data_IF_487547722800
#
_entry.id   IF_487547722800
#
_cell.length_a   1.000
_cell.length_b   1.000
_cell.length_c   1.000
_cell.angle_alpha   90.00
_cell.angle_beta   90.00
_cell.angle_gamma   90.00
#
_symmetry.space_group_name_H-M   'P 1'
#
loop_
_entity.id
_entity.type
_entity.pdbx_description
1 polymer ?
#
# COMPACT_ATOMS: atom_id res chain seq x y z
N UNK A 1 -48.53 9.43 -3.54
CA UNK A 1 -48.32 8.44 -2.64
C UNK A 1 -46.85 8.30 -1.98
N UNK A 2 -46.88 8.36 -0.70
CA UNK A 2 -45.64 7.91 0.02
C UNK A 2 -45.05 6.77 -0.65
N UNK A 3 -43.81 7.32 -0.76
CA UNK A 3 -42.61 6.51 -1.41
C UNK A 3 -42.37 5.12 -0.26
N UNK A 4 -41.91 3.92 -0.71
CA UNK A 4 -41.66 3.12 0.54
C UNK A 4 -40.43 3.30 1.57
N UNK A 5 -39.69 3.87 0.79
CA UNK A 5 -38.61 4.67 2.30
C UNK A 5 -38.92 5.48 3.19
N UNK A 6 -40.28 6.39 2.85
CA UNK A 6 -40.58 6.81 4.18
C UNK A 6 -41.49 6.30 5.03
N UNK A 7 -42.10 5.07 4.60
CA UNK A 7 -42.72 4.20 5.16
C UNK A 7 -42.15 3.27 6.47
N UNK A 8 -41.05 2.73 5.71
CA UNK A 8 -40.04 2.19 6.34
C UNK A 8 -39.12 2.86 7.36
N UNK A 9 -38.44 3.96 7.04
CA UNK A 9 -37.42 4.62 7.70
C UNK A 9 -38.16 6.00 8.06
N UNK A 10 -38.07 6.04 9.80
CA UNK A 10 -38.31 7.47 10.53
C UNK A 10 -37.23 8.46 10.34
N UNK A 11 -37.16 9.49 10.03
CA UNK A 11 -35.71 10.21 10.45
C UNK A 11 -36.20 11.10 11.74
N UNK A 12 -35.28 11.10 12.52
CA UNK A 12 -35.05 11.32 13.84
C UNK A 12 -34.59 12.77 13.92
N UNK A 13 -33.71 12.94 12.62
CA UNK A 13 -33.11 14.46 12.80
C UNK A 13 -32.58 14.81 11.16
N UNK A 14 -32.63 16.11 10.57
CA UNK A 14 -31.99 16.48 9.81
C UNK A 14 -30.79 15.55 9.25
N UNK A 15 -30.35 15.26 7.84
CA UNK A 15 -29.25 14.51 7.46
C UNK A 15 -28.17 15.83 7.35
N UNK A 16 -27.51 15.88 8.68
CA UNK A 16 -25.98 16.95 8.11
C UNK A 16 -25.58 15.74 7.41
N UNK A 17 -24.71 16.26 6.61
CA UNK A 17 -23.50 15.50 5.00
C UNK A 17 -22.29 14.98 6.46
N UNK A 18 -22.64 13.89 6.88
CA UNK A 18 -21.69 13.09 7.87
C UNK A 18 -20.29 13.45 7.20
N UNK A 19 -19.26 14.23 7.12
CA UNK A 19 -17.98 14.43 7.42
C UNK A 19 -17.16 13.33 7.40
N UNK A 20 -16.87 12.75 6.78
CA UNK A 20 -16.09 11.40 6.95
C UNK A 20 -14.50 11.97 8.21
N UNK A 21 -14.43 10.85 9.17
CA UNK A 21 -13.19 11.32 9.58
C UNK A 21 -11.66 10.95 9.42
N UNK A 22 -11.77 9.46 8.82
CA UNK A 22 -10.73 8.68 8.10
C UNK A 22 -10.76 8.61 6.91
N UNK A 23 -10.96 8.93 6.23
CA UNK A 23 -11.01 9.35 4.23
C UNK A 23 -10.01 8.88 3.84
N UNK A 24 -9.58 7.56 2.85
CA UNK A 24 -8.55 7.49 1.83
C UNK A 24 -8.91 7.20 0.78
N UNK A 25 -7.89 8.10 -0.24
CA UNK A 25 -8.06 8.39 -1.51
C UNK A 25 -7.23 7.09 -2.11
N UNK A 26 -7.23 6.40 -3.11
CA UNK A 26 -5.77 5.55 -4.08
C UNK A 26 -6.41 6.79 -5.34
N UNK A 27 -5.05 7.15 -6.18
CA UNK A 27 -5.10 7.30 -7.20
C UNK A 27 -4.63 6.31 -8.10
N UNK A 28 -5.00 5.70 -8.99
CA UNK A 28 -4.30 4.45 -10.04
C UNK A 28 -5.83 3.59 -9.49
N UNK A 29 -6.26 2.67 -10.73
CA UNK A 29 -6.88 1.82 -10.39
C UNK A 29 -6.27 0.63 -11.59
N UNK A 30 -4.95 0.78 -11.50
CA UNK A 30 -3.90 -0.20 -11.83
C UNK A 30 -3.91 -1.52 -10.85
N UNK A 31 -3.58 -2.50 -11.21
CA UNK A 31 -3.19 -3.71 -10.66
C UNK A 31 -2.88 -3.08 -8.91
N UNK A 32 -1.83 -2.24 -8.80
CA UNK A 32 -1.23 -2.14 -7.61
C UNK A 32 -2.00 -1.27 -6.90
N UNK A 33 -2.85 -0.35 -7.36
CA UNK A 33 -3.70 0.91 -6.61
C UNK A 33 -4.88 -0.33 -6.09
N UNK A 34 -5.77 -1.47 -6.93
CA UNK A 34 -6.46 -2.16 -6.96
C UNK A 34 -6.12 -3.04 -5.32
N UNK A 35 -4.58 -3.19 -5.56
CA UNK A 35 -4.03 -4.27 -4.51
C UNK A 35 -4.04 -3.20 -2.90
N UNK A 36 -3.69 -2.21 -3.25
CA UNK A 36 -3.73 -0.85 -2.15
C UNK A 36 -5.24 -0.62 -1.42
N UNK A 37 -6.47 -0.85 -2.35
CA UNK A 37 -7.50 -0.34 -2.46
C UNK A 37 -8.42 -1.76 -0.96
N UNK A 38 -7.72 -2.80 -2.07
CA UNK A 38 -8.44 -3.94 -1.29
C UNK A 38 -7.76 -4.16 0.05
N UNK A 39 -6.73 -3.99 0.27
CA UNK A 39 -5.75 -4.10 1.42
C UNK A 39 -6.48 -3.07 2.48
N UNK A 40 -6.75 -2.32 1.70
CA UNK A 40 -7.08 -0.70 3.37
C UNK A 40 -8.48 -1.27 3.53
N UNK A 41 -9.51 -2.08 2.83
CA UNK A 41 -10.75 -2.01 2.70
C UNK A 41 -10.70 -3.29 3.71
N UNK A 42 -9.80 -4.62 3.82
CA UNK A 42 -10.03 -5.54 4.42
C UNK A 42 -9.02 -5.39 5.74
N UNK A 43 -8.53 -4.04 5.77
CA UNK A 43 -8.09 -3.80 7.21
C UNK A 43 -8.60 -2.68 7.97
N UNK A 44 -9.92 -2.65 7.23
CA UNK A 44 -10.74 -1.19 8.42
C UNK A 44 -10.16 -0.29 8.52
N UNK A 45 -9.42 0.19 7.74
CA UNK A 45 -8.44 1.84 7.70
C UNK A 45 -8.91 3.01 7.47
N UNK A 46 -9.92 2.88 6.68
CA UNK A 46 -10.79 4.00 6.46
C UNK A 46 -12.43 3.61 6.83
N UNK A 47 -13.18 4.89 7.12
CA UNK A 47 -14.49 5.31 7.17
C UNK A 47 -14.95 5.56 5.49
N UNK A 48 -14.47 6.49 4.98
CA UNK A 48 -14.86 6.69 3.48
C UNK A 48 -13.70 5.90 2.61
N UNK A 49 -13.53 5.53 1.40
CA UNK A 49 -12.50 5.17 0.33
C UNK A 49 -12.67 5.87 -0.91
N UNK A 50 -11.55 6.45 -1.40
CA UNK A 50 -12.22 7.49 -2.47
C UNK A 50 -11.13 6.81 -3.71
N UNK A 51 -11.12 6.37 -4.38
CA UNK A 51 -10.36 6.15 -6.06
C UNK A 51 -10.21 7.42 -7.10
N UNK A 52 -9.37 7.43 -7.74
CA UNK A 52 -9.40 8.23 -8.74
C UNK A 52 -8.27 7.57 -10.19
N UNK A 53 -8.78 8.01 -11.19
CA UNK A 53 -8.32 7.13 -12.09
C UNK A 53 -8.71 8.16 -13.61
N UNK A 54 -7.88 8.31 -14.69
CA UNK A 54 -8.63 8.87 -15.90
C UNK A 54 -9.29 7.80 -16.46
N UNK A 55 -9.22 6.44 -16.65
CA UNK A 55 -9.82 5.53 -17.72
C UNK A 55 -11.39 4.85 -16.74
N UNK A 56 -12.14 5.81 -17.19
CA UNK A 56 -13.46 6.16 -16.56
C UNK A 56 -14.16 4.90 -16.66
N UNK A 57 -14.07 4.05 -17.60
CA UNK A 57 -15.00 2.79 -18.20
C UNK A 57 -14.12 2.06 -16.95
N UNK A 58 -12.87 1.83 -16.54
CA UNK A 58 -12.05 0.99 -15.72
C UNK A 58 -12.14 1.50 -14.73
N UNK A 59 -12.47 2.52 -14.82
CA UNK A 59 -12.46 3.07 -12.82
C UNK A 59 -14.38 2.48 -12.39
N UNK A 60 -14.89 3.03 -13.16
CA UNK A 60 -16.46 1.76 -12.81
C UNK A 60 -16.69 1.13 -12.52
N UNK A 61 -15.84 -0.34 -13.64
CA UNK A 61 -16.14 -1.44 -13.29
C UNK A 61 -15.14 -1.61 -12.10
N UNK A 62 -14.22 -1.33 -11.99
CA UNK A 62 -13.29 -1.27 -10.44
C UNK A 62 -14.23 -1.06 -9.07
N UNK A 63 -14.82 0.15 -9.45
CA UNK A 63 -15.39 0.36 -8.06
C UNK A 63 -17.49 -0.71 -8.15
N UNK A 64 -17.63 -0.26 -8.82
CA UNK A 64 -18.95 -1.17 -9.00
C UNK A 64 -18.78 -3.09 -8.57
N UNK A 65 -17.07 -3.41 -8.38
CA UNK A 65 -16.86 -4.73 -7.81
C UNK A 65 -16.61 -5.02 -6.05
N UNK A 66 -16.16 -3.23 -6.03
CA UNK A 66 -15.69 -2.93 -4.76
C UNK A 66 -17.44 -2.48 -3.96
N UNK A 67 -18.03 -2.03 -4.53
CA UNK A 67 -19.33 -1.91 -4.44
C UNK A 67 -20.20 -3.21 -3.57
N UNK A 68 -20.05 -4.19 -4.98
CA UNK A 68 -20.53 -5.77 -4.39
C UNK A 68 -19.62 -6.46 -3.23
N UNK A 69 -18.73 -6.10 -2.96
CA UNK A 69 -17.87 -6.56 -1.95
C UNK A 69 -18.37 -5.68 -0.65
N UNK A 70 -19.53 -4.37 -0.61
CA UNK A 70 -19.24 -4.26 0.41
C UNK A 70 -20.26 -5.31 1.47
N UNK A 71 -20.73 -5.70 1.21
CA UNK A 71 -21.80 -7.17 2.37
C UNK A 71 -20.39 -7.13 3.09
N UNK A 72 -18.87 -7.76 2.92
CA UNK A 72 -17.90 -8.19 2.91
C UNK A 72 -16.61 -7.69 4.05
N UNK A 73 -17.20 -5.93 3.81
CA UNK A 73 -16.52 -4.85 4.65
C UNK A 73 -16.92 -4.05 5.36
N UNK A 74 -16.04 -3.29 5.89
CA UNK A 74 -16.94 -2.62 7.32
C UNK A 74 -16.96 -1.07 6.35
N UNK A 75 -16.49 -0.62 5.23
CA UNK A 75 -16.55 0.72 4.81
C UNK A 75 -17.48 0.97 4.25
N UNK A 76 -18.30 1.56 4.86
CA UNK A 76 -19.59 2.30 4.36
C UNK A 76 -19.40 2.88 2.92
N UNK A 77 -18.36 3.31 2.43
CA UNK A 77 -18.70 4.63 1.50
C UNK A 77 -17.43 4.44 -0.11
N UNK A 78 -17.53 4.57 -0.75
CA UNK A 78 -16.85 4.25 -2.05
C UNK A 78 -16.93 5.06 -2.84
N UNK A 79 -15.98 5.95 -3.17
CA UNK A 79 -16.51 6.99 -4.33
C UNK A 79 -14.98 7.29 -5.37
N UNK A 80 -15.72 8.02 -6.30
CA UNK A 80 -14.78 8.03 -7.68
C UNK A 80 -14.72 9.23 -8.33
N UNK A 81 -13.30 9.27 -8.82
CA UNK A 81 -13.13 10.98 -9.28
C UNK A 81 -12.05 10.31 -10.66
N UNK A 82 -11.36 11.44 -11.46
CA UNK A 82 -11.18 11.22 -13.22
C UNK A 82 -9.68 11.55 -13.04
N UNK A 83 -9.30 12.76 -11.87
CA UNK A 83 -7.69 13.94 -11.79
C UNK A 83 -6.65 12.90 -11.38
N UNK A 84 -5.47 12.63 -11.96
CA UNK A 84 -4.44 13.32 -11.60
C UNK A 84 -3.18 12.49 -12.51
N UNK A 85 -2.35 12.89 -13.45
CA UNK A 85 -1.11 12.03 -14.18
C UNK A 85 0.16 12.62 -13.85
N UNK A 86 0.69 11.73 -12.68
CA UNK A 86 2.34 11.70 -12.91
C UNK A 86 2.61 10.28 -12.11
N UNK A 87 3.93 9.77 -13.06
CA UNK A 87 4.62 8.17 -12.76
C UNK A 87 6.04 7.94 -12.79
N UNK A 88 6.40 8.00 -11.74
CA UNK A 88 7.51 7.42 -10.97
C UNK A 88 8.32 7.57 -9.75
N UNK A 89 7.64 6.79 -8.83
CA UNK A 89 8.14 6.72 -7.38
C UNK A 89 8.88 7.70 -6.48
N UNK A 90 10.22 7.49 -6.63
CA UNK A 90 11.05 8.42 -6.20
C UNK A 90 11.34 9.95 -6.66
N UNK A 91 11.01 10.16 -7.81
CA UNK A 91 11.23 11.59 -8.57
C UNK A 91 9.94 12.04 -8.18
N UNK A 92 8.66 11.47 -7.99
CA UNK A 92 7.22 11.77 -7.67
C UNK A 92 7.14 12.74 -6.98
N UNK A 93 7.96 11.78 -5.65
CA UNK A 93 7.39 12.39 -4.34
C UNK A 93 8.02 13.37 -4.25
N UNK A 94 9.07 14.14 -4.40
CA UNK A 94 9.89 14.76 -4.88
C UNK A 94 9.03 16.14 -5.20
N UNK A 95 7.93 15.38 -6.86
CA UNK A 95 7.12 16.29 -7.79
C UNK A 95 6.06 16.41 -6.72
N UNK A 96 5.51 15.70 -6.22
CA UNK A 96 4.20 16.03 -5.37
C UNK A 96 4.04 17.01 -4.30
N UNK A 97 5.34 16.57 -3.38
CA UNK A 97 5.88 17.44 -2.43
C UNK A 97 6.19 19.01 -3.08
N UNK A 98 6.57 19.51 -4.65
CA UNK A 98 7.20 21.01 -4.94
C UNK A 98 6.02 21.23 -5.35
N UNK A 99 4.79 20.52 -6.25
CA UNK A 99 3.55 20.73 -6.78
C UNK A 99 2.47 21.40 -5.52
N UNK A 100 2.34 20.50 -4.50
CA UNK A 100 1.39 20.41 -3.59
C UNK A 100 1.30 21.66 -2.28
N UNK A 101 2.38 21.75 -2.00
CA UNK A 101 3.02 23.13 -1.78
C UNK A 101 2.75 22.49 0.48
N UNK A 102 3.07 21.37 0.28
CA UNK A 102 2.09 20.86 1.25
C UNK A 102 3.33 20.91 2.27
N UNK A 103 3.52 20.98 3.65
CA UNK A 103 4.87 20.58 4.56
C UNK A 103 5.18 19.24 4.45
N UNK A 104 6.34 18.86 4.06
CA UNK A 104 7.21 17.74 3.86
C UNK A 104 6.99 16.35 4.55
N UNK A 105 6.34 16.49 5.98
CA UNK A 105 5.98 15.55 6.26
C UNK A 105 4.47 14.94 6.07
N UNK A 106 4.08 15.22 5.23
CA UNK A 106 2.50 14.94 4.53
C UNK A 106 3.03 14.62 3.40
N UNK A 107 3.77 14.66 2.98
CA UNK A 107 3.93 13.68 1.75
C UNK A 107 5.16 12.70 1.99
N UNK A 108 4.70 11.59 1.34
CA UNK A 108 5.42 9.97 2.03
C UNK A 108 5.03 9.39 0.62
N UNK A 109 6.56 8.88 0.42
CA UNK A 109 6.50 8.34 -1.03
C UNK A 109 6.68 6.57 0.17
N UNK A 110 6.22 5.57 -1.16
CA UNK A 110 6.25 3.96 -0.42
C UNK A 110 7.91 3.71 -0.33
N UNK A 111 8.52 4.44 -0.86
CA UNK A 111 10.23 4.13 -1.15
C UNK A 111 10.25 2.63 -1.26
N UNK A 112 11.12 2.04 0.00
CA UNK A 112 11.81 0.79 -0.50
C UNK A 112 11.18 -0.55 0.57
N UNK A 113 10.36 0.16 1.13
CA UNK A 113 9.45 -0.90 2.13
C UNK A 113 8.81 -1.75 1.90
N UNK A 114 8.25 -2.14 0.45
CA UNK A 114 7.96 -3.36 -0.31
C UNK A 114 9.42 -3.99 -0.79
N UNK A 115 10.35 -3.58 -0.83
CA UNK A 115 12.01 -4.35 -1.12
C UNK A 115 12.20 -5.05 0.41
N UNK A 116 12.03 -4.29 1.50
CA UNK A 116 12.50 -4.47 2.99
C UNK A 116 11.73 -5.47 3.17
N UNK A 117 10.46 -5.68 2.52
CA UNK A 117 9.33 -7.10 3.01
C UNK A 117 9.74 -7.95 1.82
N UNK A 118 9.79 -7.58 0.73
CA UNK A 118 10.71 -8.89 -0.18
C UNK A 118 11.94 -9.78 0.79
N UNK A 119 12.70 -8.58 1.01
CA UNK A 119 13.98 -8.99 1.50
C UNK A 119 14.04 -10.11 2.86
N UNK A 120 13.09 -9.18 3.76
CA UNK A 120 12.74 -10.37 4.84
C UNK A 120 12.35 -11.42 4.23
N UNK A 121 10.89 -11.76 3.31
CA UNK A 121 10.46 -13.13 3.03
C UNK A 121 11.32 -13.79 2.53
N UNK A 122 12.26 -13.63 1.83
CA UNK A 122 13.17 -14.06 1.35
C UNK A 122 14.63 -15.08 2.45
N UNK A 123 14.73 -14.13 3.35
CA UNK A 123 15.71 -14.53 4.22
C UNK A 123 15.20 -15.39 5.37
N UNK A 124 13.50 -15.22 5.53
CA UNK A 124 12.95 -16.33 6.35
C UNK A 124 12.88 -17.70 5.95
N UNK A 125 12.46 -17.76 4.53
CA UNK A 125 12.25 -18.86 3.56
C UNK A 125 13.89 -19.60 3.24
N UNK A 126 14.76 -18.98 3.79
CA UNK A 126 16.12 -19.64 3.61
C UNK A 126 16.28 -20.09 4.79
N UNK A 127 15.80 -19.69 5.91
CA UNK A 127 16.14 -20.03 7.69
C UNK A 127 15.46 -20.32 7.75
N UNK A 128 14.34 -20.98 7.13
CA UNK A 128 12.64 -21.63 7.81
C UNK A 128 11.96 -21.17 9.03
N UNK A 129 12.75 -19.70 9.07
CA UNK A 129 11.64 -18.93 10.20
C UNK A 129 10.49 -17.67 9.27
N UNK A 130 9.66 -17.49 10.15
CA UNK A 130 8.64 -16.77 9.87
C UNK A 130 8.93 -15.24 9.58
N UNK A 131 8.85 -14.72 8.11
CA UNK A 131 9.24 -13.24 8.15
C UNK A 131 9.15 -12.20 8.71
N UNK A 132 8.23 -11.85 10.17
CA UNK A 132 8.08 -10.92 11.06
C UNK A 132 9.32 -11.16 12.18
N UNK A 133 9.87 -12.22 12.14
CA UNK A 133 11.06 -12.94 13.02
C UNK A 133 12.42 -12.40 12.24
N UNK A 134 12.41 -12.19 11.03
CA UNK A 134 13.74 -11.81 10.20
C UNK A 134 13.74 -9.70 10.29
N UNK A 135 14.93 -9.47 10.58
CA UNK A 135 15.16 -8.05 10.59
C UNK A 135 16.13 -7.48 9.80
N UNK A 136 15.59 -7.04 8.59
CA UNK A 136 17.20 -6.63 7.82
C UNK A 136 15.89 -4.98 6.72
N UNK A 137 16.70 -4.76 5.96
CA UNK A 137 16.39 -2.75 5.82
C UNK A 137 16.98 -2.76 4.29
N UNK A 138 15.98 -2.81 3.38
CA UNK A 138 16.66 -1.91 1.96
C UNK A 138 16.08 -0.60 2.21
N UNK A 139 17.12 0.41 1.87
CA UNK A 139 16.85 1.95 1.85
C UNK A 139 17.47 2.24 0.67
N UNK A 140 17.34 3.48 0.10
CA UNK A 140 18.08 4.40 -1.13
C UNK A 140 16.71 4.35 -1.86
N UNK A 141 17.55 4.79 -3.22
CA UNK A 141 16.36 4.82 -4.24
C UNK A 141 15.57 3.26 -4.87
N UNK A 142 14.29 3.31 -5.05
CA UNK A 142 13.45 2.18 -5.45
C UNK A 142 13.78 1.57 -6.52
N UNK A 143 14.38 0.34 -6.63
CA UNK A 143 14.99 -0.44 -7.73
C UNK A 143 16.03 -0.49 -7.47
N UNK A 144 16.75 -0.59 -9.04
CA UNK A 144 18.67 -1.37 -9.03
C UNK A 144 19.57 -0.76 -8.14
N UNK A 145 19.23 0.15 -8.13
CA UNK A 145 19.91 1.37 -6.99
C UNK A 145 20.23 1.67 -5.47
N UNK A 146 18.71 0.61 -5.47
CA UNK A 146 18.81 0.10 -3.65
C UNK A 146 19.73 -0.52 -3.30
N UNK A 147 20.19 -0.12 -1.76
CA UNK A 147 21.20 -0.53 -0.95
C UNK A 147 20.55 -1.03 0.27
N UNK A 148 21.02 -2.41 0.24
CA UNK A 148 20.77 -3.16 1.43
C UNK A 148 21.33 -3.02 2.76
N UNK A 149 21.02 -2.56 3.93
CA UNK A 149 21.81 -2.60 4.90
C UNK A 149 22.08 -3.56 5.87
N UNK A 150 23.33 -4.04 5.64
CA UNK A 150 23.78 -5.46 5.72
C UNK A 150 24.35 -5.65 7.16
N UNK A 151 24.59 -4.64 7.80
CA UNK A 151 24.98 -4.25 9.10
C UNK A 151 23.83 -4.23 9.96
N UNK A 152 22.84 -3.95 9.84
CA UNK A 152 21.46 -4.06 10.17
C UNK A 152 20.74 -5.46 10.17
N UNK A 153 21.04 -6.21 9.48
CA UNK A 153 20.46 -7.42 9.22
C UNK A 153 20.42 -8.34 10.91
N UNK A 154 18.93 -9.13 11.49
CA UNK A 154 19.25 -9.99 12.75
C UNK A 154 18.12 -10.48 12.82
N UNK A 155 18.00 -11.80 13.40
CA UNK A 155 17.30 -12.30 13.83
C UNK A 155 16.83 -12.66 15.47
N UNK A 156 15.89 -12.33 15.89
CA UNK A 156 15.98 -12.41 17.44
C UNK A 156 16.85 -11.92 17.93
N UNK A 157 17.58 -10.52 17.71
CA UNK A 157 18.60 -10.38 18.43
C UNK A 157 19.77 -10.99 19.13
N UNK A 158 20.27 -11.78 18.31
CA UNK A 158 21.83 -12.88 18.80
C UNK A 158 22.69 -12.65 17.74
N UNK A 159 23.39 -11.50 18.37
CA UNK A 159 24.44 -10.65 17.41
C UNK A 159 26.14 -12.00 17.89
N UNK A 160 25.68 -13.34 18.48
CA UNK A 160 27.16 -13.68 19.24
C UNK A 160 27.37 -14.91 18.42
N UNK A 161 26.97 -14.85 17.02
CA UNK A 161 28.26 -15.59 16.36
C UNK A 161 28.15 -15.55 14.71
N UNK A 162 29.52 -15.86 14.38
CA UNK A 162 30.27 -14.52 13.60
C UNK A 162 29.49 -15.31 12.05
N UNK A 163 27.96 -14.89 11.98
CA UNK A 163 27.09 -15.32 10.95
C UNK A 163 27.62 -14.52 9.13
N UNK A 164 28.88 -14.26 8.89
CA UNK A 164 29.14 -13.43 7.49
C UNK A 164 28.64 -14.86 6.83
N UNK A 165 29.10 -16.04 6.77
CA UNK A 165 28.16 -16.78 5.71
C UNK A 165 26.95 -16.53 5.72
N UNK A 166 26.48 -16.81 6.83
CA UNK A 166 24.56 -16.73 6.72
C UNK A 166 24.21 -15.38 5.99
N UNK A 167 24.78 -13.71 5.98
CA UNK A 167 24.33 -13.48 5.82
C UNK A 167 24.84 -12.91 4.41
N UNK A 168 26.25 -13.38 4.06
CA UNK A 168 26.50 -13.93 2.07
C UNK A 168 25.31 -14.52 1.95
N UNK A 169 24.69 -15.04 2.65
CA UNK A 169 24.43 -16.52 1.93
C UNK A 169 22.53 -15.61 1.57
N UNK A 170 21.98 -14.84 2.64
CA UNK A 170 21.20 -13.53 2.65
C UNK A 170 21.27 -12.71 1.86
N UNK A 171 22.49 -12.26 1.54
CA UNK A 171 23.14 -11.20 0.40
C UNK A 171 22.22 -11.65 -0.72
N UNK A 172 23.43 -12.94 -0.67
CA UNK A 172 23.41 -14.00 -2.49
C UNK A 172 21.49 -14.01 -3.07
N UNK A 173 20.54 -14.53 -1.83
CA UNK A 173 19.49 -14.82 -2.40
C UNK A 173 18.71 -12.89 -2.61
N UNK A 174 18.99 -12.25 -1.97
CA UNK A 174 18.58 -11.08 -2.14
C UNK A 174 18.89 -10.57 -3.59
N UNK A 175 19.82 -11.16 -4.27
CA UNK A 175 20.79 -10.68 -5.82
C UNK A 175 20.17 -11.58 -6.51
N UNK A 176 19.64 -13.31 -6.18
CA UNK A 176 18.79 -14.18 -6.88
C UNK A 176 17.19 -13.55 -7.14
N UNK A 177 16.93 -12.98 -6.18
CA UNK A 177 15.51 -12.62 -5.80
C UNK A 177 14.88 -10.80 -6.81
N UNK A 178 16.02 -10.57 -6.85
CA UNK A 178 16.01 -9.02 -7.79
C UNK A 178 16.27 -9.79 -8.89
N UNK A 179 16.99 -10.52 -9.49
CA UNK A 179 17.27 -11.34 -11.14
C UNK A 179 16.16 -11.58 -11.36
N UNK A 180 15.04 -12.71 -10.42
CA UNK A 180 14.07 -13.23 -10.50
C UNK A 180 12.98 -12.15 -11.01
N UNK A 181 12.61 -11.44 -9.66
CA UNK A 181 12.25 -9.95 -9.81
C UNK A 181 12.25 -9.42 -11.06
N UNK A 182 13.34 -9.52 -11.59
CA UNK A 182 13.55 -9.14 -13.39
C UNK A 182 13.23 -9.77 -14.22
N UNK A 183 11.65 -10.23 -14.53
CA UNK A 183 11.88 -11.15 -15.50
C UNK A 183 11.76 -10.32 -16.99
N UNK A 184 12.44 -10.11 -17.89
CA UNK A 184 12.66 -9.61 -19.40
C UNK A 184 11.79 -9.51 -19.57
#
# INVERSE_FOLDING_TARGET
MATLKKKLIALVAEEEAAVPNNKITVVGVGQVGMVCAISILGKSLADEFAVVDVLEDKLKGEIMDLQHGSLFLQTPKIVADKDYSVTTMGILTYVTWKLSGLPKHRVIGSGSNLDSARFRCLMAEKLGIHPSSCHGWILGEHGDSSVAVWSGVNVADNDSENWKEEHKMVVESAYEVINIMEIP
#
